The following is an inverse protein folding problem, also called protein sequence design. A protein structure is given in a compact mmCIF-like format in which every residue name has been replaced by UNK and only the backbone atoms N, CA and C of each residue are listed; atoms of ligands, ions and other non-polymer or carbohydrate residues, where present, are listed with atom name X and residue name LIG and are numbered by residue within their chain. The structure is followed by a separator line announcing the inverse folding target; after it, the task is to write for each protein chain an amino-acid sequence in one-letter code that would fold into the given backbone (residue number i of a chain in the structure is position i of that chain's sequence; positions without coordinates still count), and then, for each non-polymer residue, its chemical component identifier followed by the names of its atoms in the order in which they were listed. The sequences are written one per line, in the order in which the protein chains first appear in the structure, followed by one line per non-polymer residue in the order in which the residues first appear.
data_IF_419201972971
#
_entry.id   IF_419201972971
#
_cell.length_a   1.000
_cell.length_b   1.000
_cell.length_c   1.000
_cell.angle_alpha   90.00
_cell.angle_beta   90.00
_cell.angle_gamma   90.00
#
_symmetry.space_group_name_H-M   'P 1'
#
loop_
_entity.id
_entity.type
_entity.pdbx_description
1 polymer ?
#
# COMPACT_ATOMS: atom_id res chain seq x y z
N UNK A 1 1.52 38.37 -10.51
CA UNK A 1 2.51 37.46 -10.54
C UNK A 1 2.45 36.68 -9.27
N UNK A 2 2.11 36.76 -7.90
CA UNK A 2 1.85 35.76 -6.95
C UNK A 2 0.90 35.27 -6.86
N UNK A 3 -0.94 35.55 -7.05
CA UNK A 3 -1.59 34.89 -7.69
C UNK A 3 -1.44 33.89 -8.33
N UNK A 4 -0.59 33.79 -9.63
CA UNK A 4 -0.23 32.85 -10.77
C UNK A 4 0.83 32.02 -10.13
N UNK A 5 1.65 32.23 -9.73
CA UNK A 5 2.47 31.43 -8.94
C UNK A 5 1.90 30.31 -8.22
N UNK A 6 0.97 31.02 -7.17
CA UNK A 6 0.19 30.23 -6.14
C UNK A 6 -0.95 28.60 -6.87
N UNK A 7 -1.04 29.63 -7.87
CA UNK A 7 -2.05 28.38 -8.87
C UNK A 7 -1.25 27.45 -9.46
N UNK A 8 -0.02 27.90 -10.04
CA UNK A 8 1.23 27.27 -10.86
C UNK A 8 1.59 25.87 -9.80
N UNK A 9 1.58 26.21 -7.98
CA UNK A 9 2.25 25.24 -7.37
C UNK A 9 0.96 24.31 -6.94
N UNK A 10 0.08 24.88 -6.68
CA UNK A 10 -1.32 23.99 -6.30
C UNK A 10 -1.59 23.04 -7.44
N UNK A 11 -1.37 23.60 -8.53
CA UNK A 11 -1.76 22.30 -9.91
C UNK A 11 -0.63 21.34 -9.64
N UNK A 12 0.54 21.87 -9.19
CA UNK A 12 1.94 21.03 -9.52
C UNK A 12 2.06 19.88 -7.86
N UNK A 13 1.42 20.11 -6.96
CA UNK A 13 1.17 19.61 -6.20
C UNK A 13 -0.20 17.92 -6.28
N UNK A 14 -1.14 19.15 -6.90
CA UNK A 14 -2.80 17.90 -7.37
C UNK A 14 -2.31 17.12 -8.19
N UNK A 15 -1.01 17.38 -9.21
CA UNK A 15 -0.63 16.71 -10.28
C UNK A 15 0.53 15.34 -9.30
N UNK A 16 1.44 15.93 -8.54
CA UNK A 16 1.98 15.06 -7.34
C UNK A 16 1.02 13.98 -6.49
N UNK A 17 -0.08 14.64 -6.08
CA UNK A 17 -0.94 13.53 -4.96
C UNK A 17 -2.00 12.83 -6.45
N UNK A 18 -2.31 13.29 -7.23
CA UNK A 18 -3.04 12.24 -8.51
C UNK A 18 -1.50 11.16 -8.94
N UNK A 19 -0.77 11.33 -9.26
CA UNK A 19 0.25 10.62 -9.41
C UNK A 19 0.91 9.29 -8.23
N UNK A 20 0.77 9.79 -6.91
CA UNK A 20 0.92 8.86 -5.80
C UNK A 20 -0.33 8.09 -5.68
N UNK A 21 -1.52 9.04 -6.01
CA UNK A 21 -2.39 7.94 -6.12
C UNK A 21 -2.65 7.07 -6.78
N UNK A 22 -2.14 7.12 -8.15
CA UNK A 22 -2.30 5.78 -9.09
C UNK A 22 -1.18 5.23 -8.71
N UNK A 23 -0.31 5.38 -8.22
CA UNK A 23 0.91 4.40 -8.09
C UNK A 23 0.62 3.31 -6.98
N UNK A 24 -0.22 4.34 -5.71
CA UNK A 24 -0.71 3.25 -4.78
C UNK A 24 -1.80 2.48 -5.09
N UNK A 25 -3.22 2.42 -6.26
CA UNK A 25 -3.62 1.74 -6.74
C UNK A 25 -3.08 1.10 -7.34
N UNK A 26 -1.99 0.92 -8.03
CA UNK A 26 -1.54 -0.39 -8.83
C UNK A 26 -0.94 -1.35 -7.99
N UNK A 27 -0.50 -0.99 -6.71
CA UNK A 27 0.18 -1.45 -5.33
C UNK A 27 -1.30 -2.70 -4.84
N UNK A 28 -2.26 -1.76 -4.85
CA UNK A 28 -3.12 -2.36 -4.73
C UNK A 28 -3.71 -3.75 -5.62
N UNK A 29 -3.91 -3.48 -6.67
CA UNK A 29 -4.22 -4.25 -7.87
C UNK A 29 -3.05 -5.35 -7.93
N UNK A 30 -1.58 -4.89 -7.81
CA UNK A 30 -0.69 -6.10 -7.27
C UNK A 30 -0.89 -6.84 -6.66
N UNK A 31 -1.04 -6.45 -5.08
CA UNK A 31 -1.35 -7.66 -3.85
C UNK A 31 -2.57 -8.54 -4.14
N UNK A 32 -3.90 -7.89 -4.92
CA UNK A 32 -4.85 -8.42 -5.37
C UNK A 32 -4.49 -9.79 -6.05
N UNK A 33 -3.92 -9.57 -7.14
CA UNK A 33 -3.18 -10.35 -8.02
C UNK A 33 -2.59 -11.51 -7.10
N UNK A 34 -1.51 -11.09 -6.04
CA UNK A 34 -1.14 -11.90 -5.38
C UNK A 34 -1.70 -12.75 -4.15
N UNK A 35 -2.64 -11.78 -3.94
CA UNK A 35 -4.04 -13.19 -3.17
C UNK A 35 -4.42 -13.84 -3.94
N UNK A 36 -4.87 -14.42 -5.08
CA UNK A 36 -4.72 -15.31 -5.90
C UNK A 36 -4.08 -16.10 -6.32
N UNK A 37 -2.96 -15.98 -6.46
CA UNK A 37 -1.64 -16.49 -6.60
C UNK A 37 -1.28 -17.49 -4.36
N UNK A 38 -1.88 -16.49 -3.94
CA UNK A 38 -1.29 -17.26 -2.45
C UNK A 38 -2.00 -18.47 -2.28
N UNK A 39 -3.30 -18.45 -2.84
CA UNK A 39 -4.27 -19.55 -2.14
C UNK A 39 -3.35 -20.96 -3.16
N UNK A 40 -2.79 -20.65 -4.53
CA UNK A 40 -2.13 -21.72 -4.88
C UNK A 40 -0.71 -21.99 -5.10
N UNK A 41 -0.08 -20.94 -4.49
CA UNK A 41 1.41 -20.89 -3.89
C UNK A 41 1.77 -21.83 -3.34
N UNK A 42 3.77 -22.03 -3.52
CA UNK A 42 4.52 -22.72 -2.96
C UNK A 42 4.68 -21.86 -1.86
N UNK A 43 5.15 -22.59 -0.67
CA UNK A 43 5.77 -21.64 0.53
C UNK A 43 6.82 -20.73 0.42
N UNK A 44 7.81 -21.00 -0.51
CA UNK A 44 8.15 -19.88 -0.98
C UNK A 44 7.59 -18.35 -1.72
N UNK A 45 7.01 -18.54 -2.74
CA UNK A 45 6.25 -17.53 -3.09
C UNK A 45 4.98 -16.80 -1.63
N UNK A 46 4.44 -17.93 -0.76
CA UNK A 46 3.71 -17.43 0.07
C UNK A 46 4.89 -16.58 1.06
N UNK A 47 5.90 -16.61 1.25
CA UNK A 47 6.72 -15.88 2.10
C UNK A 47 7.41 -14.69 1.46
N UNK A 48 7.34 -14.42 0.00
CA UNK A 48 7.08 -13.39 -0.37
C UNK A 48 6.54 -12.63 -0.73
N UNK A 49 5.39 -13.16 -0.84
CA UNK A 49 3.89 -12.28 -0.90
C UNK A 49 3.54 -11.58 0.51
N UNK A 50 3.76 -12.59 1.80
CA UNK A 50 3.99 -11.87 3.23
C UNK A 50 4.97 -10.98 3.44
N UNK A 51 6.47 -11.23 2.77
CA UNK A 51 7.17 -10.27 2.88
C UNK A 51 7.22 -9.08 2.16
N UNK A 52 6.47 -8.68 1.24
CA UNK A 52 5.99 -7.69 0.81
C UNK A 52 4.76 -6.42 1.35
N UNK A 53 4.18 -7.34 2.12
CA UNK A 53 3.14 -7.01 2.60
C UNK A 53 3.41 -6.37 4.14
N UNK A 54 4.02 -6.97 4.85
CA UNK A 54 4.28 -6.85 6.60
C UNK A 54 6.21 -6.01 6.49
N UNK A 55 5.52 -4.66 7.00
CA UNK A 55 6.66 -3.90 7.29
C UNK A 55 7.63 -4.39 8.71
N UNK A 56 6.90 -4.84 9.41
CA UNK A 56 7.58 -5.45 10.79
C UNK A 56 6.41 -5.91 11.55
N UNK A 57 7.19 -7.17 12.21
CA UNK A 57 6.44 -7.98 13.18
C UNK A 57 7.57 -8.23 14.20
N UNK A 58 7.06 -7.57 15.32
CA UNK A 58 6.89 -7.01 16.90
C UNK A 58 6.16 -8.18 17.13
N UNK A 59 7.75 -9.13 18.24
CA UNK A 59 6.90 -10.47 19.28
C UNK A 59 7.40 -10.01 20.87
N UNK A 60 6.66 -9.90 21.00
CA UNK A 60 6.81 -9.81 22.95
C UNK A 60 6.60 -10.84 24.14
N UNK A 61 6.44 -10.22 25.16
CA UNK A 61 6.13 -11.57 25.93
C UNK A 61 4.75 -12.32 26.06
N UNK A 62 4.54 -13.10 26.27
CA UNK A 62 3.78 -14.13 26.31
C UNK A 62 2.75 -14.05 25.06
N UNK A 63 4.21 -14.58 23.79
CA UNK A 63 3.38 -14.61 22.60
C UNK A 63 3.15 -13.40 22.12
N UNK A 64 2.84 -12.33 22.40
CA UNK A 64 1.92 -10.91 21.99
C UNK A 64 2.51 -10.91 20.81
N UNK A 65 2.16 -10.64 19.51
CA UNK A 65 2.71 -10.45 18.11
C UNK A 65 1.67 -9.51 17.68
N UNK A 66 2.50 -8.45 17.18
CA UNK A 66 2.56 -6.75 16.54
C UNK A 66 2.52 -6.74 14.77
N UNK A 67 1.83 -7.03 14.50
CA UNK A 67 1.85 -6.98 13.00
C UNK A 67 1.95 -5.47 12.00
N UNK A 68 2.77 -4.61 11.78
CA UNK A 68 2.85 -3.77 11.20
C UNK A 68 2.60 -3.96 9.83
N UNK A 69 2.17 -3.44 9.07
CA UNK A 69 1.46 -3.46 7.45
C UNK A 69 2.00 -2.20 6.84
N UNK A 70 2.82 -2.64 5.26
CA UNK A 70 3.14 -1.43 4.42
C UNK A 70 1.93 -0.81 4.10
N UNK A 71 0.45 -1.03 4.07
CA UNK A 71 -0.74 -0.49 3.64
C UNK A 71 -1.42 -0.16 4.61
N UNK A 72 -1.96 0.98 4.17
CA UNK A 72 -3.26 1.59 4.72
C UNK A 72 -4.16 1.20 5.16
N UNK A 73 -5.04 0.88 6.04
CA UNK A 73 -6.27 -0.11 6.01
C UNK A 73 -7.32 0.41 5.22
N UNK A 74 -7.50 2.08 4.98
CA UNK A 74 -8.01 3.13 4.19
C UNK A 74 -8.19 1.90 2.77
N UNK A 75 -6.89 2.01 2.58
CA UNK A 75 -6.56 1.65 0.62
C UNK A 75 -6.46 0.38 0.60
N UNK A 76 -6.78 -0.36 1.54
CA UNK A 76 -7.21 -1.93 1.56
C UNK A 76 -8.76 -2.20 1.62
N UNK A 77 -9.50 -1.36 2.14
CA UNK A 77 -11.23 -0.80 1.66
C UNK A 77 -11.93 -0.15 1.28
N UNK A 78 -10.91 0.83 0.95
CA UNK A 78 -11.31 1.42 -1.05
C UNK A 78 -11.50 0.96 -1.89
N UNK A 79 -11.79 -0.51 -1.79
CA UNK A 79 -12.38 -1.48 -3.24
C UNK A 79 -13.73 -1.80 -2.80
N UNK A 80 -14.17 -1.75 -1.35
CA UNK A 80 -15.76 -1.83 -0.97
C UNK A 80 -16.45 -0.99 -1.74
N UNK A 81 -16.35 0.08 -2.17
CA UNK A 81 -18.04 1.37 -2.65
C UNK A 81 -18.03 1.40 -4.43
#
# INVERSE_FOLDING_TARGET
EAAQRAMDDAKARMETEKQNNKETIAQVDELRSWAACFDVANNETKHMIVARLIDRVEVSRDYRIHIQLKISVEQFLEQSA
#
